data_IF_863116995673
#
_entry.id   IF_863116995673
#
_cell.length_a   1.000
_cell.length_b   1.000
_cell.length_c   1.000
_cell.angle_alpha   90.00
_cell.angle_beta   90.00
_cell.angle_gamma   90.00
#
_symmetry.space_group_name_H-M   'P 1'
#
loop_
_entity.id
_entity.type
_entity.pdbx_description
1 polymer ?
#
# COMPACT_ATOMS: atom_id res chain seq x y z
N UNK A 1 1.15 3.40 7.16
CA UNK A 1 0.86 2.60 5.31
C UNK A 1 0.12 1.68 4.94
N UNK A 2 -0.68 2.05 4.32
CA UNK A 2 -2.12 1.44 4.14
C UNK A 2 -2.45 0.97 2.60
N UNK A 3 -3.04 -0.41 2.37
CA UNK A 3 -3.09 -0.43 0.96
C UNK A 3 -4.04 0.54 0.29
N UNK A 4 -5.61 0.61 0.81
CA UNK A 4 -6.31 1.69 0.27
C UNK A 4 -6.40 2.81 1.62
N UNK A 5 -5.49 3.56 1.55
CA UNK A 5 -5.49 4.69 2.69
C UNK A 5 -6.61 5.58 3.01
N UNK A 6 -7.78 5.53 1.79
CA UNK A 6 -8.69 6.35 2.17
C UNK A 6 -9.92 6.01 3.11
N UNK A 7 -9.74 4.03 3.03
CA UNK A 7 -11.02 3.51 3.66
C UNK A 7 -10.42 3.24 5.36
N UNK A 8 -8.72 2.88 5.22
CA UNK A 8 -8.49 2.53 6.33
C UNK A 8 -7.98 3.65 7.38
N UNK A 9 -8.14 4.67 6.40
CA UNK A 9 -7.48 6.29 7.67
C UNK A 9 -8.55 6.58 7.86
N UNK A 10 -10.11 6.42 7.51
CA UNK A 10 -11.54 7.16 8.25
C UNK A 10 -11.81 6.27 8.79
N UNK A 11 -11.53 4.73 8.50
CA UNK A 11 -11.51 4.05 10.22
C UNK A 11 -11.06 4.46 11.32
N UNK A 12 -9.94 4.76 11.15
CA UNK A 12 -8.91 5.01 12.08
C UNK A 12 -8.83 6.42 12.54
N UNK A 13 -9.00 7.46 12.05
CA UNK A 13 -9.73 9.04 12.50
C UNK A 13 -11.32 8.41 13.49
N UNK A 14 -11.89 8.22 12.62
CA UNK A 14 -13.13 7.67 14.08
C UNK A 14 -12.72 7.16 15.36
N UNK A 15 -11.92 6.05 15.35
CA UNK A 15 -11.79 5.38 16.33
C UNK A 15 -10.39 6.48 17.46
N UNK A 16 -9.92 7.19 16.48
CA UNK A 16 -8.94 8.01 17.29
C UNK A 16 -9.25 9.61 17.67
N UNK A 17 -10.84 9.26 17.00
CA UNK A 17 -11.63 10.98 17.62
C UNK A 17 -12.35 10.30 18.98
N UNK A 18 -12.96 9.21 18.81
CA UNK A 18 -13.33 8.44 19.91
C UNK A 18 -12.74 8.16 21.29
N UNK A 19 -11.29 7.96 21.12
CA UNK A 19 -10.28 8.16 22.20
C UNK A 19 -10.05 9.72 22.37
N UNK A 20 -10.36 10.42 22.51
CA UNK A 20 -9.51 11.50 22.64
C UNK A 20 -8.08 12.13 21.62
N UNK A 21 -7.71 11.16 21.07
CA UNK A 21 -6.25 11.39 20.93
C UNK A 21 -6.26 12.10 19.48
N UNK A 22 -5.50 13.01 19.33
CA UNK A 22 -5.64 14.02 18.06
C UNK A 22 -4.01 13.57 17.93
N UNK A 23 -3.87 13.37 16.16
CA UNK A 23 -2.59 13.06 16.00
C UNK A 23 -2.76 13.55 14.36
N UNK A 24 -1.94 13.89 13.31
CA UNK A 24 -1.80 14.27 12.48
C UNK A 24 -0.28 13.53 11.82
N UNK A 25 -0.69 12.28 10.94
CA UNK A 25 0.26 12.12 10.43
C UNK A 25 1.38 12.92 9.67
N UNK A 26 2.46 12.60 9.48
CA UNK A 26 3.78 13.35 8.96
C UNK A 26 3.49 12.98 7.47
N UNK A 27 2.68 11.73 6.81
CA UNK A 27 3.09 10.62 5.97
C UNK A 27 1.89 9.67 6.52
N UNK A 28 1.67 9.67 4.69
CA UNK A 28 0.47 7.94 4.36
C UNK A 28 1.11 7.77 3.66
N UNK A 29 1.74 6.46 3.48
CA UNK A 29 1.80 5.60 2.15
C UNK A 29 0.79 4.89 1.88
N UNK A 30 -0.09 4.65 0.30
CA UNK A 30 -0.89 3.96 -0.50
C UNK A 30 -0.12 3.18 -1.32
N UNK A 31 -0.05 2.11 -1.07
CA UNK A 31 0.38 0.70 -1.93
C UNK A 31 -0.02 0.49 -3.30
N UNK A 32 -1.61 1.13 -2.91
CA UNK A 32 -2.29 0.83 -4.58
C UNK A 32 -2.08 2.29 -5.39
N UNK A 33 -1.95 3.13 -4.88
CA UNK A 33 -1.69 4.35 -5.48
C UNK A 33 -0.52 4.04 -6.09
N UNK A 34 0.73 3.78 -5.39
CA UNK A 34 1.76 3.60 -5.89
C UNK A 34 1.85 2.09 -7.37
N UNK A 35 1.29 1.41 -6.73
CA UNK A 35 0.62 0.20 -7.77
C UNK A 35 0.11 1.06 -9.46
N UNK A 36 -0.65 1.66 -8.94
CA UNK A 36 -1.42 2.06 -9.97
C UNK A 36 -0.55 3.00 -10.96
N UNK A 37 -0.10 4.61 -10.50
CA UNK A 37 0.98 4.69 -11.10
C UNK A 37 2.29 4.09 -11.44
N UNK A 38 2.45 2.97 -11.29
CA UNK A 38 3.62 2.45 -12.25
C UNK A 38 3.00 1.52 -12.94
N UNK A 39 1.63 0.89 -13.12
CA UNK A 39 1.07 0.19 -13.87
C UNK A 39 0.90 1.07 -15.07
N UNK A 40 0.76 2.02 -14.63
CA UNK A 40 0.06 3.61 -15.92
C UNK A 40 1.21 4.28 -16.92
N UNK A 41 2.28 3.89 -16.09
CA UNK A 41 3.69 4.66 -16.54
C UNK A 41 4.21 3.34 -17.53
N UNK A 42 3.80 2.14 -17.65
CA UNK A 42 3.46 1.23 -18.22
C UNK A 42 2.94 0.58 -19.19
N UNK A 43 1.98 1.74 -19.16
CA UNK A 43 0.95 1.93 -20.37
C UNK A 43 -0.12 0.38 -20.40
N UNK A 44 0.34 -0.28 -19.21
CA UNK A 44 -0.97 -1.82 -18.90
C UNK A 44 -2.58 -0.87 -18.38
N UNK A 45 -3.01 -1.84 -19.32
CA UNK A 45 -4.47 -1.77 -19.04
C UNK A 45 -4.99 -2.28 -17.75
N UNK A 46 -5.64 -1.29 -16.69
CA UNK A 46 -5.44 -0.98 -15.19
C UNK A 46 -7.23 -1.78 -14.92
N UNK A 47 -7.68 -3.09 -14.76
CA UNK A 47 -9.05 -3.79 -14.16
C UNK A 47 -9.23 -3.14 -12.63
N UNK A 48 -10.30 -3.28 -12.35
CA UNK A 48 -10.19 -2.90 -11.34
C UNK A 48 -9.87 -3.83 -9.73
N UNK A 49 -9.83 -5.39 -10.22
CA UNK A 49 -9.46 -6.19 -9.54
C UNK A 49 -7.89 -6.28 -9.54
N UNK A 50 -6.89 -5.85 -10.40
CA UNK A 50 -5.50 -5.78 -11.01
C UNK A 50 -4.86 -4.93 -9.43
N UNK A 51 -5.57 -4.16 -8.69
CA UNK A 51 -5.07 -3.16 -7.66
C UNK A 51 -5.36 -4.01 -6.87
N UNK A 52 -5.98 -5.15 -6.03
CA UNK A 52 -6.23 -5.41 -5.32
C UNK A 52 -4.92 -6.06 -4.55
N UNK A 53 -4.96 -6.22 -2.95
CA UNK A 53 -3.79 -6.68 -2.43
C UNK A 53 -3.03 -7.56 -2.99
N UNK A 54 -4.14 -8.55 -2.98
CA UNK A 54 -3.48 -10.35 -3.51
C UNK A 54 -2.69 -10.09 -4.65
N UNK A 55 -3.22 -9.77 -5.60
CA UNK A 55 -2.80 -9.63 -7.32
C UNK A 55 -1.76 -8.55 -7.66
N UNK A 56 -1.48 -7.73 -6.57
CA UNK A 56 -0.46 -7.04 -6.66
C UNK A 56 0.63 -7.77 -5.89
N UNK A 57 0.47 -8.61 -5.12
CA UNK A 57 2.22 -9.46 -4.00
C UNK A 57 1.78 -10.18 -5.31
N UNK A 58 1.07 -11.11 -6.43
CA UNK A 58 1.49 -11.90 -7.05
C UNK A 58 2.50 -11.52 -8.25
N UNK A 59 1.77 -10.07 -8.47
CA UNK A 59 3.06 -9.48 -9.37
C UNK A 59 4.46 -9.62 -9.15
N UNK A 60 4.51 -9.17 -7.45
CA UNK A 60 5.78 -9.37 -7.14
C UNK A 60 6.31 -10.68 -6.81
N UNK A 61 6.12 -11.73 -7.17
CA UNK A 61 6.23 -12.59 -6.69
C UNK A 61 6.20 -13.34 -4.96
N UNK A 62 5.54 -12.43 -4.31
CA UNK A 62 5.30 -12.62 -2.83
C UNK A 62 4.59 -14.01 -2.56
N UNK A 63 4.86 -14.25 -1.40
CA UNK A 63 4.08 -15.96 -0.43
C UNK A 63 2.41 -15.32 -1.06
N UNK A 64 1.86 -16.23 -0.64
CA UNK A 64 -0.05 -15.82 -0.44
C UNK A 64 0.00 -16.15 0.92
N UNK A 65 -0.96 -15.15 1.21
CA UNK A 65 -1.45 -15.41 2.83
C UNK A 65 -2.82 -15.29 2.55
N UNK A 66 -3.53 -16.14 3.71
CA UNK A 66 -5.20 -16.11 3.76
C UNK A 66 -5.13 -14.68 4.34
N UNK A 67 -6.12 -13.69 3.47
CA UNK A 67 -6.77 -12.42 3.84
C UNK A 67 -7.93 -11.88 4.80
N UNK A 68 -7.50 -12.61 6.07
CA UNK A 68 -9.28 -12.84 7.13
C UNK A 68 -8.18 -12.03 8.41
N UNK A 69 -7.47 -11.35 8.10
CA UNK A 69 -6.78 -10.96 9.57
C UNK A 69 -6.28 -9.67 9.38
N UNK A 70 -6.57 -8.88 9.94
CA UNK A 70 -6.31 -7.54 9.76
C UNK A 70 -4.11 -7.37 10.27
N UNK A 71 -3.98 -8.06 10.96
CA UNK A 71 -2.49 -8.28 11.47
C UNK A 71 -1.89 -8.99 10.66
N UNK A 72 -2.09 -9.96 9.65
CA UNK A 72 -1.67 -10.66 8.36
C UNK A 72 -1.94 -9.40 7.18
N UNK A 73 -3.01 -8.87 7.30
CA UNK A 73 -2.98 -7.78 5.63
C UNK A 73 -2.08 -6.27 6.52
N UNK A 74 -1.83 -6.19 7.20
CA UNK A 74 -0.58 -5.19 7.64
C UNK A 74 0.50 -5.42 7.22
N UNK A 75 0.91 -6.54 7.62
CA UNK A 75 2.22 -7.44 6.97
C UNK A 75 2.53 -7.53 5.90
N UNK A 76 1.48 -8.12 4.86
CA UNK A 76 1.31 -8.20 3.79
C UNK A 76 1.19 -6.78 2.86
N UNK A 77 0.96 -5.92 3.31
CA UNK A 77 1.19 -4.31 2.55
C UNK A 77 2.83 -3.80 3.16
N UNK A 78 3.06 -4.22 4.15
CA UNK A 78 4.58 -3.73 4.68
C UNK A 78 5.18 -4.32 3.03
N UNK A 79 5.43 -5.74 3.33
CA UNK A 79 6.09 -6.50 2.59
C UNK A 79 6.06 -6.23 1.04
N UNK A 80 4.28 -5.68 0.58
CA UNK A 80 4.37 -5.33 -0.38
C UNK A 80 4.79 -4.30 -1.29
N UNK A 81 5.11 -2.98 0.15
CA UNK A 81 5.52 -1.52 0.13
C UNK A 81 6.84 -1.96 -0.25
N UNK A 82 7.87 -2.99 0.00
CA UNK A 82 9.03 -2.82 -0.01
C UNK A 82 9.35 -3.65 -1.41
N UNK A 83 8.83 -4.53 -1.54
CA UNK A 83 8.78 -5.30 -3.16
C UNK A 83 8.64 -3.60 -4.19
N UNK A 84 7.94 -2.72 -3.81
CA UNK A 84 7.42 -1.52 -4.73
C UNK A 84 8.65 -0.66 -4.91
N UNK A 85 9.23 -0.34 -3.24
CA UNK A 85 10.44 0.61 -3.26
C UNK A 85 11.22 -0.32 -3.94
N UNK A 86 11.71 -1.68 -3.48
CA UNK A 86 13.07 -2.32 -4.55
C UNK A 86 12.71 -1.96 -6.28
N UNK A 87 11.44 -2.48 -6.41
CA UNK A 87 11.14 -2.50 -7.61
C UNK A 87 11.06 -0.38 -8.55
N UNK A 88 11.18 -0.03 -7.91
CA UNK A 88 11.25 1.56 -8.44
C UNK A 88 12.48 2.06 -8.45
N UNK A 89 13.26 1.93 -6.91
CA UNK A 89 14.81 1.84 -6.97
C UNK A 89 15.72 1.07 -7.82
N UNK A 90 15.20 0.23 -8.21
CA UNK A 90 16.40 -0.85 -9.05
C UNK A 90 17.38 -1.58 -8.16
N UNK A 91 17.16 -1.37 -6.96
CA UNK A 91 18.17 -1.66 -5.99
C UNK A 91 19.01 -0.73 -5.68
N UNK A 92 18.43 1.09 -5.75
CA UNK A 92 19.37 2.33 -5.23
C UNK A 92 18.68 2.89 -4.11
N UNK A 93 19.22 3.58 -3.52
CA UNK A 93 18.85 4.33 -2.55
C UNK A 93 17.28 5.23 -3.20
N UNK A 94 16.29 5.18 -2.03
CA UNK A 94 15.14 5.77 -2.92
C UNK A 94 14.78 6.98 -1.81
N UNK A 95 14.57 8.25 -2.20
CA UNK A 95 14.04 9.30 -1.39
C UNK A 95 12.25 8.76 -0.89
N UNK A 96 11.69 9.19 0.01
CA UNK A 96 10.21 8.81 0.23
C UNK A 96 9.37 9.74 -0.57
N UNK A 97 9.95 10.71 -0.53
CA UNK A 97 8.60 11.61 -1.64
C UNK A 97 8.91 10.75 -3.09
N UNK A 98 9.49 10.16 -3.62
CA UNK A 98 9.64 9.64 -5.18
C UNK A 98 8.53 8.68 -4.98
N UNK A 99 8.17 8.06 -3.92
CA UNK A 99 7.15 7.11 -3.44
C UNK A 99 5.07 7.56 -3.66
N UNK A 100 5.32 8.89 -3.29
CA UNK A 100 4.19 10.11 -3.38
C UNK A 100 4.20 10.61 -5.44
#
# INVERSE_FOLDING_TARGET
>A
MFHNAMLDWGFLKIALKNANITTRPKLILDTLHIEKKRLLNQSTEIKQDDLTLNTCRIRYKLPSYHCDHALTDAQATAELLLAQCHQISRGKELKVDELT
#
